data_IF_819625561357
#
_entry.id   IF_819625561357
#
_cell.length_a   1.000
_cell.length_b   1.000
_cell.length_c   1.000
_cell.angle_alpha   90.00
_cell.angle_beta   90.00
_cell.angle_gamma   90.00
#
_symmetry.space_group_name_H-M   'P 1'
#
loop_
_entity.id
_entity.type
_entity.pdbx_description
1 polymer ?
#
# COMPACT_ATOMS: atom_id res chain seq x y z
N UNK A 1 12.78 7.22 -0.89
CA UNK A 1 11.37 7.89 -0.22
C UNK A 1 11.26 6.61 0.97
N UNK A 2 12.17 6.01 1.86
CA UNK A 2 11.74 5.32 3.04
C UNK A 2 11.70 6.02 4.23
N UNK A 3 12.25 7.17 4.29
CA UNK A 3 12.10 8.22 5.81
C UNK A 3 10.66 8.41 5.54
N UNK A 4 9.95 9.18 4.09
CA UNK A 4 8.90 9.39 4.55
C UNK A 4 7.90 8.15 4.42
N UNK A 5 7.87 6.92 3.61
CA UNK A 5 7.38 6.08 4.09
C UNK A 5 7.05 5.75 5.90
N UNK A 6 8.24 5.64 6.44
CA UNK A 6 8.09 5.61 8.01
C UNK A 6 7.49 6.78 8.46
N UNK A 7 7.61 8.05 8.20
CA UNK A 7 6.27 9.08 8.71
C UNK A 7 4.91 8.73 8.48
N UNK A 8 4.98 8.38 7.76
CA UNK A 8 3.36 8.14 6.89
C UNK A 8 2.78 7.18 7.46
N UNK A 9 3.94 5.97 8.23
CA UNK A 9 2.85 4.77 9.14
C UNK A 9 2.75 4.86 10.15
N UNK A 10 3.38 5.80 10.78
CA UNK A 10 3.58 6.23 11.67
C UNK A 10 2.38 7.38 12.12
N UNK A 11 2.28 8.14 11.38
CA UNK A 11 0.94 8.64 11.09
C UNK A 11 -0.53 8.05 11.24
N UNK A 12 -0.20 7.08 10.94
CA UNK A 12 -0.90 6.12 11.00
C UNK A 12 -1.61 5.37 11.96
N UNK A 13 -0.88 5.11 12.76
CA UNK A 13 -0.75 4.85 14.05
C UNK A 13 -1.01 5.59 14.95
N UNK A 14 -0.39 6.81 15.12
CA UNK A 14 -1.44 7.88 15.68
C UNK A 14 -2.18 8.33 15.20
N UNK A 15 -2.86 8.45 14.13
CA UNK A 15 -4.45 8.18 14.25
C UNK A 15 -5.55 6.89 15.03
N UNK A 16 -4.61 6.06 15.09
CA UNK A 16 -5.65 4.91 15.87
C UNK A 16 -5.52 4.81 17.29
N UNK A 17 -4.65 6.14 17.76
CA UNK A 17 -4.81 6.32 18.70
C UNK A 17 -5.64 7.14 19.10
N UNK A 18 -6.52 7.99 18.10
CA UNK A 18 -7.20 8.92 18.99
C UNK A 18 -6.91 10.87 17.77
N UNK A 19 -5.14 10.72 17.88
CA UNK A 19 -4.35 11.83 17.38
C UNK A 19 -5.12 12.41 16.01
N UNK A 20 -4.95 13.60 16.14
CA UNK A 20 -6.15 14.36 15.03
C UNK A 20 -5.14 15.85 15.12
N UNK A 21 -5.91 16.59 13.63
CA UNK A 21 -4.60 17.67 13.32
C UNK A 21 -5.91 18.28 13.35
N UNK A 22 -6.66 19.47 13.87
CA UNK A 22 -7.83 20.39 13.96
C UNK A 22 -9.01 19.87 13.42
N UNK A 23 -8.96 18.31 14.23
CA UNK A 23 -10.18 17.23 14.18
C UNK A 23 -10.41 16.22 12.84
N UNK A 24 -9.12 16.52 11.98
CA UNK A 24 -9.02 15.86 10.81
C UNK A 24 -7.70 14.87 11.61
N UNK A 25 -8.23 13.16 10.33
CA UNK A 25 -7.47 11.95 10.47
C UNK A 25 -6.85 12.18 9.57
N UNK A 26 -4.87 12.05 10.45
CA UNK A 26 -3.45 12.12 9.62
C UNK A 26 -3.59 10.68 9.14
N UNK A 27 -3.94 9.60 9.08
CA UNK A 27 -3.82 8.50 8.83
C UNK A 27 -4.60 8.46 7.24
N UNK A 28 -6.08 8.96 7.35
CA UNK A 28 -5.99 9.17 6.08
C UNK A 28 -5.08 9.64 4.92
N UNK A 29 -4.83 10.47 4.90
CA UNK A 29 -3.75 11.38 4.49
C UNK A 29 -2.34 10.88 4.40
N UNK A 30 -2.08 9.65 5.00
CA UNK A 30 -0.88 8.95 5.16
C UNK A 30 -0.96 7.83 4.06
N UNK A 31 -2.50 7.02 3.86
CA UNK A 31 -2.92 6.42 2.90
C UNK A 31 -2.80 6.81 1.67
N UNK A 32 -3.50 7.60 1.41
CA UNK A 32 -3.87 8.54 -0.04
C UNK A 32 -1.79 9.01 -0.41
N UNK A 33 -1.38 9.40 0.18
CA UNK A 33 0.57 9.50 0.15
C UNK A 33 1.10 7.80 0.09
N UNK A 34 0.49 6.97 0.52
CA UNK A 34 1.15 5.41 0.37
C UNK A 34 0.42 5.18 -1.18
N UNK A 35 -0.88 5.24 -1.58
CA UNK A 35 -1.34 5.10 -2.80
C UNK A 35 -0.42 5.60 -4.07
N UNK A 36 -0.06 7.27 -3.90
CA UNK A 36 0.66 7.76 -4.90
C UNK A 36 2.57 7.10 -4.82
N UNK A 37 2.38 7.10 -3.98
CA UNK A 37 3.96 6.05 -3.88
C UNK A 37 3.99 5.11 -4.59
N UNK A 38 2.63 3.96 -4.13
CA UNK A 38 3.12 2.66 -4.72
C UNK A 38 2.73 2.72 -6.16
N UNK A 39 2.11 4.00 -6.89
CA UNK A 39 2.00 4.13 -8.10
C UNK A 39 2.56 4.52 -9.09
N UNK A 40 4.20 5.33 -7.99
CA UNK A 40 5.40 5.44 -8.54
C UNK A 40 5.88 4.60 -8.55
N UNK A 41 6.43 3.91 -7.44
CA UNK A 41 7.14 2.52 -7.54
C UNK A 41 6.64 1.34 -8.21
N UNK A 42 5.27 1.11 -8.29
CA UNK A 42 5.24 -0.21 -9.23
C UNK A 42 5.11 0.33 -10.60
N UNK A 43 5.01 1.43 -11.01
CA UNK A 43 5.25 1.82 -12.94
C UNK A 43 6.64 1.83 -13.02
N UNK A 44 7.54 2.64 -11.86
CA UNK A 44 8.98 2.03 -12.62
C UNK A 44 9.68 0.72 -12.75
N UNK A 45 8.68 0.31 -11.73
CA UNK A 45 9.46 -1.40 -11.70
C UNK A 45 8.86 -2.15 -13.08
N UNK A 46 7.68 -2.16 -13.31
CA UNK A 46 6.65 -2.82 -14.98
C UNK A 46 7.49 -2.29 -16.14
N UNK A 47 7.50 -0.53 -15.93
CA UNK A 47 8.60 -0.21 -16.97
C UNK A 47 10.19 -0.75 -17.08
N UNK A 48 10.32 -1.24 -16.53
CA UNK A 48 11.86 -1.42 -16.38
C UNK A 48 12.02 -2.97 -16.27
N UNK A 49 11.07 -4.08 -15.85
CA UNK A 49 11.33 -5.41 -15.67
C UNK A 49 10.25 -6.20 -16.72
N UNK A 50 9.26 -5.54 -16.36
CA UNK A 50 7.93 -6.31 -16.63
C UNK A 50 6.61 -5.80 -18.08
N UNK A 51 7.21 -5.08 -18.93
CA UNK A 51 6.58 -4.79 -19.71
C UNK A 51 6.35 -5.93 -20.89
N UNK A 52 6.35 -7.32 -20.73
CA UNK A 52 5.91 -7.99 -21.88
C UNK A 52 4.77 -8.74 -20.97
N UNK A 53 3.52 -8.94 -21.79
CA UNK A 53 2.24 -10.00 -20.58
C UNK A 53 2.73 -11.27 -20.19
N UNK A 54 3.98 -11.70 -20.85
CA UNK A 54 4.69 -13.03 -20.66
C UNK A 54 5.47 -13.27 -19.16
N UNK A 55 5.40 -11.75 -18.17
CA UNK A 55 6.45 -11.38 -17.69
C UNK A 55 5.67 -11.27 -16.14
N UNK A 56 4.56 -10.77 -16.34
CA UNK A 56 3.38 -9.92 -15.45
C UNK A 56 3.34 -11.31 -14.06
N UNK A 57 2.78 -12.51 -14.55
CA UNK A 57 3.19 -13.76 -13.56
C UNK A 57 4.16 -13.41 -12.32
N UNK A 58 6.11 -13.06 -12.77
CA UNK A 58 6.46 -12.67 -12.56
C UNK A 58 6.80 -11.62 -10.97
N UNK A 59 5.97 -10.33 -11.98
CA UNK A 59 5.82 -9.50 -11.15
C UNK A 59 4.74 -9.51 -9.92
N UNK A 60 3.74 -10.03 -10.16
CA UNK A 60 3.07 -10.91 -8.86
C UNK A 60 3.37 -11.41 -7.89
N UNK A 61 4.31 -13.03 -8.33
CA UNK A 61 5.43 -13.74 -7.30
C UNK A 61 6.27 -12.27 -6.51
N UNK A 62 6.53 -11.53 -7.44
CA UNK A 62 7.63 -10.57 -6.58
C UNK A 62 7.43 -9.20 -5.47
N UNK A 63 5.58 -9.18 -6.06
CA UNK A 63 4.87 -8.05 -4.60
C UNK A 63 4.56 -9.57 -4.24
N UNK A 64 4.07 -10.66 -4.04
CA UNK A 64 3.73 -11.46 -3.11
C UNK A 64 4.93 -11.98 -1.80
N UNK A 65 6.14 -12.78 -2.72
CA UNK A 65 6.90 -12.05 -1.44
C UNK A 65 8.13 -10.67 -0.83
N UNK A 66 7.07 -9.79 -1.53
CA UNK A 66 7.20 -8.86 -0.83
C UNK A 66 6.46 -8.19 0.26
N UNK A 67 4.98 -9.07 0.38
CA UNK A 67 4.24 -8.16 1.37
C UNK A 67 3.67 -9.82 2.37
N UNK A 68 3.19 -10.88 1.67
CA UNK A 68 2.85 -11.49 2.22
C UNK A 68 3.64 -12.29 3.56
N UNK A 69 5.10 -12.41 3.46
CA UNK A 69 5.87 -13.39 4.62
C UNK A 69 5.52 -12.35 5.59
N UNK A 70 5.97 -11.23 5.58
CA UNK A 70 5.72 -9.97 6.72
C UNK A 70 4.22 -9.83 7.33
N UNK A 71 3.54 -9.79 6.32
CA UNK A 71 1.72 -9.82 6.48
C UNK A 71 1.23 -10.79 7.37
N UNK A 72 1.32 -12.11 6.82
CA UNK A 72 1.16 -13.76 7.59
C UNK A 72 2.11 -13.33 9.04
N UNK A 73 3.59 -13.24 9.03
CA UNK A 73 3.98 -12.96 10.47
C UNK A 73 2.88 -12.18 11.32
N UNK A 74 2.70 -11.12 10.97
CA UNK A 74 2.10 -10.53 12.25
C UNK A 74 0.71 -10.59 12.29
N UNK A 75 -0.19 -11.29 11.01
CA UNK A 75 -1.25 -12.03 11.00
C UNK A 75 -1.70 -13.34 12.26
N UNK A 76 -0.69 -14.29 11.86
CA UNK A 76 -0.81 -15.10 13.19
C UNK A 76 -0.08 -14.72 14.76
N UNK A 77 0.91 -13.65 14.50
CA UNK A 77 1.18 -13.13 16.38
C UNK A 77 0.01 -12.63 16.69
N UNK A 78 -0.76 -11.85 15.92
CA UNK A 78 -2.08 -10.93 16.27
C UNK A 78 -2.99 -12.07 17.08
N UNK A 79 -3.59 -13.05 15.89
CA UNK A 79 -4.18 -14.40 16.24
C UNK A 79 -3.99 -14.88 17.23
N UNK A 80 -2.62 -15.10 17.71
CA UNK A 80 -1.98 -15.76 18.83
C UNK A 80 -2.21 -14.47 20.15
N UNK A 81 -1.86 -13.38 19.81
CA UNK A 81 -2.23 -12.29 21.11
C UNK A 81 -3.82 -12.52 21.14
N UNK A 82 -4.55 -12.37 20.59
CA UNK A 82 -6.12 -12.52 20.44
C UNK A 82 -6.34 -13.86 21.22
N UNK A 83 -6.01 -15.15 21.00
CA UNK A 83 -6.40 -16.38 21.18
C UNK A 83 -5.71 -16.18 23.23
N UNK A 84 -4.62 -15.92 23.47
CA UNK A 84 -4.15 -15.96 24.50
C UNK A 84 -4.10 -14.69 25.61
N UNK A 85 -5.06 -13.29 24.89
CA UNK A 85 -5.30 -12.42 26.30
C UNK A 85 -6.65 -11.72 25.94
N UNK A 86 -7.51 -12.34 25.21
CA UNK A 86 -8.69 -11.65 24.77
C UNK A 86 -9.14 -10.13 25.22
N UNK A 87 -8.09 -9.31 23.92
CA UNK A 87 -8.07 -8.33 24.23
C UNK A 87 -9.23 -7.35 23.87
N UNK A 88 -10.19 -6.63 24.25
CA UNK A 88 -11.28 -6.50 24.62
C UNK A 88 -11.49 -5.22 23.59
N UNK A 89 -12.24 -5.10 21.96
CA UNK A 89 -11.71 -4.01 20.83
C UNK A 89 -12.61 -4.19 20.02
N UNK A 90 -13.25 -3.24 19.58
CA UNK A 90 -14.54 -3.39 18.19
C UNK A 90 -14.41 -4.55 16.85
N UNK A 91 -12.63 -3.77 16.82
CA UNK A 91 -12.49 -4.69 15.89
C UNK A 91 -12.07 -6.17 16.15
N UNK A 92 -12.44 -6.90 17.39
CA UNK A 92 -11.73 -7.92 17.83
C UNK A 92 -13.56 -8.90 17.93
N UNK A 93 -14.06 -9.01 17.11
CA UNK A 93 -15.11 -10.09 17.38
C UNK A 93 -15.11 -11.16 16.76
N UNK A 94 -15.94 -11.96 16.90
CA UNK A 94 -15.90 -13.69 16.51
C UNK A 94 -14.46 -13.82 15.90
N UNK A 95 -13.65 -14.82 16.16
CA UNK A 95 -12.76 -14.93 14.99
C UNK A 95 -13.38 -16.98 14.62
N UNK A 96 -13.16 -16.51 13.56
CA UNK A 96 -14.26 -17.50 12.42
C UNK A 96 -13.14 -18.38 11.91
N UNK A 97 -13.47 -19.61 11.41
CA UNK A 97 -12.37 -19.82 10.07
C UNK A 97 -12.94 -19.27 8.47
N UNK A 98 -14.17 -18.66 8.37
CA UNK A 98 -14.05 -17.83 7.52
C UNK A 98 -13.46 -16.32 7.36
N UNK A 99 -13.66 -16.00 8.50
CA UNK A 99 -12.61 -14.78 9.00
C UNK A 99 -11.45 -14.87 8.88
N UNK A 100 -10.85 -15.92 9.09
CA UNK A 100 -9.17 -16.45 9.30
C UNK A 100 -8.67 -16.43 7.63
N UNK A 101 -9.52 -17.44 6.97
CA UNK A 101 -9.25 -18.14 5.22
C UNK A 101 -9.49 -15.79 4.80
N UNK A 102 -10.36 -15.30 5.21
CA UNK A 102 -10.23 -13.88 4.17
C UNK A 102 -9.15 -13.71 3.93
N UNK A 103 -8.32 -13.35 5.90
CA UNK A 103 -7.43 -12.14 5.85
C UNK A 103 -6.21 -13.43 5.21
N UNK A 104 -6.37 -14.36 4.94
CA UNK A 104 -5.20 -15.23 4.83
C UNK A 104 -4.47 -14.91 3.24
N UNK A 105 -5.45 -14.66 2.82
CA UNK A 105 -5.75 -14.64 0.98
C UNK A 105 -5.25 -12.68 0.79
N UNK A 106 -5.36 -12.09 1.69
CA UNK A 106 -5.17 -10.39 2.11
C UNK A 106 -6.03 -9.44 1.06
N UNK A 107 -6.57 -10.17 -0.27
CA UNK A 107 -6.91 -9.35 -1.12
C UNK A 107 -8.83 -8.40 -1.23
N UNK A 108 -9.69 -9.93 0.16
CA UNK A 108 -10.74 -9.16 0.14
C UNK A 108 -10.77 -8.29 1.39
N UNK A 109 -9.47 -8.19 2.50
CA UNK A 109 -9.93 -7.14 3.03
C UNK A 109 -10.41 -5.60 3.63
N UNK A 110 -10.73 -4.84 2.14
CA UNK A 110 -11.18 -3.54 2.11
C UNK A 110 -12.54 -3.97 1.73
N UNK A 111 -13.39 -5.30 1.61
CA UNK A 111 -14.44 -5.14 1.47
C UNK A 111 -15.12 -5.69 2.86
N UNK A 112 -14.63 -5.20 4.05
CA UNK A 112 -15.36 -5.55 5.32
C UNK A 112 -16.04 -5.18 5.44
N UNK A 113 -17.06 -3.73 4.91
CA UNK A 113 -18.10 -2.98 5.13
C UNK A 113 -19.23 -3.94 4.35
N UNK A 114 -18.63 -5.03 3.46
CA UNK A 114 -20.00 -5.99 3.10
C UNK A 114 -19.62 -7.33 3.38
N UNK A 115 -18.16 -7.81 3.92
CA UNK A 115 -17.92 -9.11 4.12
C UNK A 115 -18.21 -8.46 6.09
N UNK A 116 -19.55 -8.81 7.25
CA UNK A 116 -19.05 -8.08 8.29
C UNK A 116 -17.58 -8.73 9.17
N UNK A 117 -16.66 -8.06 9.63
CA UNK A 117 -15.89 -8.38 10.67
C UNK A 117 -15.07 -9.19 9.72
N UNK A 118 -14.59 -9.04 8.43
CA UNK A 118 -13.57 -10.20 7.98
C UNK A 118 -12.29 -9.27 7.85
N UNK A 119 -11.50 -8.40 9.25
CA UNK A 119 -10.82 -8.38 9.45
C UNK A 119 -10.24 -8.20 10.72
N UNK A 120 -8.91 -9.19 10.83
CA UNK A 120 -7.83 -9.13 12.53
C UNK A 120 -7.11 -8.19 12.41
N UNK A 121 -6.52 -7.62 11.25
CA UNK A 121 -5.46 -6.45 11.40
C UNK A 121 -6.32 -5.31 10.77
N UNK A 122 -6.80 -4.36 11.67
CA UNK A 122 -7.81 -3.64 11.00
C UNK A 122 -7.06 -2.22 10.19
N UNK A 123 -5.81 -2.46 9.88
CA UNK A 123 -5.78 -1.18 8.75
C UNK A 123 -4.80 -1.80 7.51
N UNK A 124 -5.14 -3.15 7.54
CA UNK A 124 -5.32 -4.01 6.53
C UNK A 124 -5.92 -3.82 5.27
N UNK A 125 -7.42 -3.31 5.26
CA UNK A 125 -8.14 -2.81 4.11
C UNK A 125 -7.27 -2.27 3.34
N UNK A 126 -5.76 -1.25 3.50
CA UNK A 126 -5.62 -0.41 2.73
C UNK A 126 -4.50 -1.37 1.84
N UNK A 127 -3.74 -2.60 2.44
CA UNK A 127 -3.33 -3.48 2.02
C UNK A 127 -3.72 -4.31 0.91
N UNK A 128 -4.83 -4.60 1.44
CA UNK A 128 -6.18 -5.56 0.33
C UNK A 128 -6.28 -4.53 -0.81
N UNK A 129 -6.34 -3.27 -0.95
CA UNK A 129 -6.83 -2.33 -2.19
C UNK A 129 -5.52 -2.12 -2.55
N UNK A 130 -4.32 -2.18 -2.43
CA UNK A 130 -3.11 -2.14 -2.69
C UNK A 130 -3.04 -3.30 -3.44
N UNK A 131 -3.38 -4.59 -3.10
CA UNK A 131 -2.89 -5.81 -3.63
C UNK A 131 -4.02 -6.28 -4.88
N UNK A 132 -4.93 -5.50 -5.23
CA UNK A 132 -5.79 -5.24 -6.18
C UNK A 132 -5.54 -4.34 -7.28
N UNK A 133 -5.00 -3.44 -6.88
CA UNK A 133 -3.98 -2.33 -7.58
C UNK A 133 -2.89 -3.14 -8.30
N UNK A 134 -2.11 -3.97 -7.13
CA UNK A 134 -0.99 -4.51 -8.37
C UNK A 134 -1.82 -5.76 -9.09
N UNK A 135 -3.16 -6.39 -8.90
CA UNK A 135 -3.51 -6.96 -10.41
C UNK A 135 -3.52 -6.37 -11.15
N UNK A 136 -3.59 -5.17 -11.10
CA UNK A 136 -4.27 -3.95 -12.17
C UNK A 136 -3.19 -3.77 -13.26
N UNK A 137 -2.40 -2.86 -12.17
CA UNK A 137 -1.56 -2.14 -12.96
C UNK A 137 -0.37 -2.36 -13.99
N UNK A 138 -0.28 -3.95 -14.20
CA UNK A 138 1.20 -4.19 -15.34
C UNK A 138 0.22 -4.03 -16.81
N UNK A 139 -1.04 -4.65 -16.66
CA UNK A 139 -2.17 -4.72 -17.26
C UNK A 139 -2.23 -3.11 -17.97
N UNK A 140 -2.80 -2.31 -16.94
CA UNK A 140 -2.72 -1.15 -17.94
C UNK A 140 -1.54 -0.33 -18.39
N UNK A 141 -0.56 -0.67 -17.74
CA UNK A 141 0.50 0.26 -18.20
C UNK A 141 1.11 -0.36 -19.60
N UNK A 142 1.13 -1.86 -19.68
CA UNK A 142 1.24 -2.77 -20.83
C UNK A 142 0.00 -2.32 -22.44
N UNK A 143 -1.19 -2.14 -21.95
CA UNK A 143 -2.18 -1.68 -22.70
C UNK A 143 -2.19 -0.18 -23.11
N UNK A 144 -1.26 0.69 -22.45
CA UNK A 144 -1.23 2.46 -22.55
C UNK A 144 -3.05 2.11 -21.61
N UNK A 145 -3.44 2.00 -20.76
CA UNK A 145 -4.78 2.32 -20.64
C UNK A 145 -4.81 3.62 -19.33
N UNK A 146 -3.89 3.96 -19.37
CA UNK A 146 -3.46 4.97 -17.85
C UNK A 146 -4.36 6.47 -18.00
N UNK A 147 -4.55 6.52 -19.48
CA UNK A 147 -5.76 7.71 -19.45
C UNK A 147 -7.13 7.39 -19.01
N UNK A 148 -7.63 6.23 -19.93
CA UNK A 148 -8.93 5.87 -19.63
C UNK A 148 -9.39 5.76 -18.02
N UNK A 149 -8.01 4.89 -17.64
CA UNK A 149 -8.43 4.28 -16.27
C UNK A 149 -8.43 5.29 -15.25
N UNK A 150 -7.64 6.64 -15.40
CA UNK A 150 -7.18 7.53 -14.82
C UNK A 150 -8.91 8.31 -14.83
N UNK A 151 -9.76 8.54 -16.24
CA UNK A 151 -10.91 9.33 -16.37
C UNK A 151 -11.63 8.29 -15.19
N UNK A 152 -11.79 7.64 -15.62
CA UNK A 152 -13.21 6.14 -15.29
C UNK A 152 -12.98 6.56 -13.82
N UNK A 153 -11.84 5.95 -13.32
CA UNK A 153 -11.31 6.45 -11.58
C UNK A 153 -12.07 7.92 -10.99
N UNK A 154 -11.36 8.77 -11.38
CA UNK A 154 -11.90 10.11 -11.41
C UNK A 154 -13.10 10.22 -11.48
N UNK A 155 -14.61 9.89 -12.36
CA UNK A 155 -15.96 9.66 -12.21
C UNK A 155 -16.66 8.97 -11.19
N UNK A 156 -15.78 7.95 -10.77
CA UNK A 156 -15.91 7.18 -9.41
C UNK A 156 -15.77 8.40 -8.55
N UNK A 157 -14.94 8.57 -8.42
CA UNK A 157 -14.35 9.55 -7.46
C UNK A 157 -15.29 10.83 -6.88
N UNK A 158 -16.09 11.48 -7.94
CA UNK A 158 -16.60 12.49 -8.35
C UNK A 158 -17.64 12.03 -7.79
N UNK A 159 -18.39 10.90 -7.95
CA UNK A 159 -19.61 10.67 -7.83
C UNK A 159 -19.98 10.50 -5.77
N UNK A 160 -18.90 9.87 -5.28
CA UNK A 160 -18.25 10.05 -4.35
C UNK A 160 -18.47 11.10 -3.58
N UNK A 161 -17.58 11.93 -4.16
CA UNK A 161 -17.15 13.43 -3.24
C UNK A 161 -18.52 14.43 -3.91
N UNK A 162 -19.48 14.07 -4.48
CA UNK A 162 -20.74 14.82 -4.71
C UNK A 162 -21.94 14.02 -3.76
N UNK A 163 -21.39 13.10 -3.32
CA UNK A 163 -22.36 12.15 -2.12
C UNK A 163 -23.65 11.27 -2.58
N UNK A 164 -23.28 11.11 -4.24
CA UNK A 164 -24.17 10.19 -5.02
C UNK A 164 -24.15 8.49 -4.65
N UNK A 165 -22.61 8.78 -4.50
CA UNK A 165 -21.70 7.27 -3.95
C UNK A 165 -21.42 7.28 -2.13
N UNK A 166 -21.64 6.64 -1.75
CA UNK A 166 -20.83 6.70 -0.37
C UNK A 166 -19.02 6.94 -0.04
N UNK A 167 -18.83 8.17 0.13
CA UNK A 167 -17.90 8.67 0.31
C UNK A 167 -16.76 8.11 0.69
N UNK A 168 -17.07 7.42 1.87
CA UNK A 168 -15.81 6.24 2.74
C UNK A 168 -15.60 5.24 2.20
N UNK A 169 -16.78 4.42 1.50
CA UNK A 169 -16.42 3.23 0.77
C UNK A 169 -15.76 3.15 -0.88
N UNK A 170 -16.27 4.30 -1.47
CA UNK A 170 -16.57 4.28 -2.98
C UNK A 170 -15.05 5.54 -3.30
N UNK A 171 -14.95 6.67 -2.32
CA UNK A 171 -14.09 7.63 -2.58
C UNK A 171 -12.99 7.47 -1.97
N UNK A 172 -12.85 6.28 -0.82
CA UNK A 172 -11.88 6.09 0.17
C UNK A 172 -11.02 4.22 0.11
N UNK A 173 -11.93 3.56 0.30
CA UNK A 173 -12.04 2.19 0.65
C UNK A 173 -11.64 1.45 -0.94
N UNK A 174 -12.30 1.80 -1.92
CA UNK A 174 -12.40 0.65 -2.84
C UNK A 174 -11.97 1.34 -4.02
N UNK A 175 -11.16 0.34 -4.82
CA UNK A 175 -10.35 0.22 -5.98
C UNK A 175 -11.11 1.27 -7.28
N UNK A 176 -12.54 1.20 -7.46
CA UNK A 176 -13.14 1.99 -8.46
C UNK A 176 -12.77 3.82 -8.32
N UNK A 177 -13.46 4.18 -6.90
CA UNK A 177 -12.88 5.72 -6.94
C UNK A 177 -11.51 6.18 -5.71
N UNK A 178 -10.67 5.14 -6.23
CA UNK A 178 -9.45 5.15 -5.55
C UNK A 178 -8.22 4.54 -6.23
N UNK A 179 -8.04 4.08 -7.95
CA UNK A 179 -7.58 3.72 -8.26
C UNK A 179 -6.83 5.25 -9.23
N UNK A 180 -7.11 6.39 -9.20
CA UNK A 180 -7.22 7.16 -10.01
C UNK A 180 -5.32 8.22 -9.38
N UNK A 181 -5.65 7.91 -8.26
CA UNK A 181 -4.42 7.91 -6.83
C UNK A 181 -3.34 7.60 -7.09
N UNK A 182 -3.50 6.15 -7.46
CA UNK A 182 -2.43 5.31 -7.73
C UNK A 182 -1.70 6.44 -9.33
N UNK A 183 -3.04 6.02 -10.13
CA UNK A 183 -2.61 6.57 -11.78
C UNK A 183 -1.57 8.28 -11.68
N UNK A 184 -2.02 9.29 -10.58
CA UNK A 184 -1.45 10.28 -10.72
C UNK A 184 0.15 9.86 -9.74
N UNK A 185 0.21 9.15 -9.29
CA UNK A 185 1.55 8.74 -8.88
C UNK A 185 2.55 8.00 -10.14
N UNK A 186 1.77 7.22 -10.78
CA UNK A 186 2.25 6.61 -12.16
C UNK A 186 2.73 7.61 -12.91
N UNK A 187 1.71 8.74 -12.95
CA UNK A 187 2.36 9.84 -14.16
C UNK A 187 3.40 10.62 -13.34
N UNK A 188 3.65 11.03 -12.15
CA UNK A 188 4.98 11.06 -11.59
C UNK A 188 5.97 10.41 -12.00
N UNK A 189 6.35 9.42 -12.20
CA UNK A 189 7.51 8.61 -12.73
C UNK A 189 7.74 8.93 -14.57
N UNK A 190 6.29 8.81 -15.27
CA UNK A 190 5.98 8.70 -16.70
C UNK A 190 5.28 10.35 -17.01
N UNK A 191 5.20 10.98 -17.13
CA UNK A 191 4.29 11.95 -17.63
C UNK A 191 4.16 11.94 -19.00
N UNK A 192 2.67 12.30 -19.85
CA UNK A 192 2.16 12.08 -20.74
C UNK A 192 2.18 13.47 -21.66
N UNK A 193 1.54 13.89 -20.46
CA UNK A 193 1.44 15.53 -21.01
C UNK A 193 1.21 16.21 -19.46
N UNK A 194 2.33 17.12 -19.09
CA UNK A 194 2.43 18.20 -18.30
C UNK A 194 1.20 19.00 -17.92
N UNK A 195 -0.01 19.28 -19.39
CA UNK A 195 -0.62 20.37 -18.94
C UNK A 195 -1.99 19.33 -18.52
N UNK A 196 -2.33 18.56 -19.15
CA UNK A 196 -3.74 17.96 -18.49
C UNK A 196 -3.51 17.24 -16.76
N UNK A 197 -2.09 17.07 -16.41
CA UNK A 197 -1.90 16.66 -15.20
C UNK A 197 -1.87 18.18 -14.32
N UNK A 198 -1.54 19.64 -14.48
CA UNK A 198 -1.67 20.09 -13.85
C UNK A 198 -2.80 20.60 -13.93
N UNK A 199 -4.00 20.79 -15.18
CA UNK A 199 -5.30 21.31 -14.77
C UNK A 199 -5.90 19.93 -13.68
N UNK A 200 -5.63 18.72 -13.71
CA UNK A 200 -6.12 17.67 -12.97
C UNK A 200 -6.18 18.19 -11.14
N UNK A 201 -4.84 18.17 -11.40
CA UNK A 201 -4.13 19.22 -9.77
C UNK A 201 -5.20 20.20 -9.34
N UNK A 202 -5.11 21.18 -10.41
CA UNK A 202 -5.76 22.24 -10.30
C UNK A 202 -7.09 22.55 -9.44
N UNK A 203 -7.76 21.28 -10.27
CA UNK A 203 -9.43 21.18 -9.98
C UNK A 203 -9.64 20.33 -8.45
N UNK A 204 -8.38 19.55 -8.28
CA UNK A 204 -8.52 18.92 -6.77
C UNK A 204 -7.96 20.09 -5.97
N UNK A 205 -7.28 20.48 -6.16
CA UNK A 205 -6.52 21.99 -5.24
C UNK A 205 -8.35 22.61 -5.48
N UNK A 206 -9.15 23.15 -6.23
CA UNK A 206 -9.91 23.78 -6.25
C UNK A 206 -11.41 23.29 -5.03
N UNK A 207 -11.09 22.11 -5.67
CA UNK A 207 -12.13 21.00 -4.69
C UNK A 207 -11.99 20.99 -3.12
N UNK A 208 -10.11 21.11 -2.64
CA UNK A 208 -10.21 20.91 -1.50
C UNK A 208 -10.66 22.16 -0.59
N UNK A 209 -10.27 23.68 -1.87
CA UNK A 209 -10.17 24.71 -1.49
C UNK A 209 -11.97 24.99 -0.86
N UNK A 210 -12.71 25.03 -1.91
CA UNK A 210 -14.67 24.38 -1.65
C UNK A 210 -14.39 23.83 -0.55
N UNK A 211 -14.04 23.11 0.15
CA UNK A 211 -14.29 22.09 1.40
C UNK A 211 -13.72 22.65 2.93
N UNK A 212 -12.60 23.75 2.04
CA UNK A 212 -11.57 25.10 3.23
C UNK A 212 -13.26 25.87 3.56
N UNK A 213 -13.78 26.99 2.68
CA UNK A 213 -14.57 27.33 2.42
C UNK A 213 -16.16 27.18 2.95
N UNK A 214 -16.51 25.59 2.38
CA UNK A 214 -17.99 25.42 3.05
C UNK A 214 -17.51 23.94 3.86
N UNK A 215 -17.02 24.21 5.31
CA UNK A 215 -16.75 22.67 5.89
C UNK A 215 -18.47 22.12 6.04
N UNK A 216 -19.58 22.46 5.65
CA UNK A 216 -20.94 22.07 5.44
C UNK A 216 -20.73 20.29 4.09
N UNK A 217 -19.89 20.80 3.21
CA UNK A 217 -20.19 19.99 2.16
C UNK A 217 -18.99 19.04 2.95
N UNK A 218 -18.82 18.74 3.54
CA UNK A 218 -17.25 17.73 3.92
C UNK A 218 -18.22 16.41 4.06
N UNK A 219 -17.83 15.19 3.34
CA UNK A 219 -18.64 14.20 3.62
C UNK A 219 -17.10 13.17 4.49
N UNK A 220 -17.38 11.83 4.96
CA UNK A 220 -16.96 11.19 5.68
C UNK A 220 -14.80 11.23 4.59
N UNK A 221 -14.12 11.97 5.42
CA UNK A 221 -12.77 11.69 4.66
C UNK A 221 -12.40 12.53 3.60
N UNK A 222 -13.18 13.03 3.06
CA UNK A 222 -13.30 13.64 1.62
C UNK A 222 -12.27 14.65 1.65
N UNK A 223 -12.29 15.35 2.80
CA UNK A 223 -11.09 16.73 3.09
C UNK A 223 -9.77 16.01 3.27
N UNK A 224 -9.80 14.97 3.63
CA UNK A 224 -8.34 14.48 4.37
C UNK A 224 -7.83 13.66 2.85
N UNK A 225 -9.10 13.08 2.13
CA UNK A 225 -8.74 12.44 0.87
C UNK A 225 -7.78 14.00 -0.24
N UNK A 226 -8.65 14.76 -0.14
CA UNK A 226 -7.83 15.58 -1.06
C UNK A 226 -6.66 16.19 -0.55
N UNK A 227 -6.51 16.61 0.54
CA UNK A 227 -5.57 17.44 1.38
C UNK A 227 -4.57 16.13 0.84
N UNK A 228 -4.66 14.94 1.20
CA UNK A 228 -3.49 13.48 1.31
C UNK A 228 -2.93 14.22 -0.64
N UNK A 229 -3.94 14.34 -1.61
CA UNK A 229 -3.49 14.41 -2.76
C UNK A 229 -2.90 15.62 -3.09
N UNK A 230 -3.04 16.64 -2.21
CA UNK A 230 -2.74 18.11 -2.66
C UNK A 230 -1.19 18.27 -2.29
N UNK A 231 -1.15 17.99 -0.94
CA UNK A 231 0.10 17.92 -0.13
C UNK A 231 1.22 16.22 -0.82
N UNK A 232 0.71 15.20 -0.54
CA UNK A 232 1.21 13.87 -1.41
C UNK A 232 1.90 14.18 -2.85
N UNK A 233 1.41 14.74 -3.62
CA UNK A 233 2.02 14.73 -5.14
C UNK A 233 2.63 15.24 -5.28
N UNK A 234 2.88 16.76 -4.62
CA UNK A 234 4.05 17.60 -4.66
C UNK A 234 5.25 17.28 -3.84
N UNK A 235 4.79 16.31 -2.68
CA UNK A 235 5.75 15.44 -2.01
C UNK A 235 6.98 14.60 -2.70
N UNK A 236 6.29 13.53 -2.90
CA UNK A 236 6.29 12.61 -3.95
C UNK A 236 7.08 12.68 -4.85
N UNK A 237 6.98 13.79 -5.62
CA UNK A 237 7.53 14.76 -6.75
C UNK A 237 8.90 15.00 -6.53
N UNK A 238 8.91 15.86 -5.24
CA UNK A 238 10.26 16.17 -4.86
C UNK A 238 10.94 15.60 -4.38
N UNK A 239 10.64 14.66 -3.45
CA UNK A 239 11.41 13.53 -3.61
C UNK A 239 11.97 11.80 -4.47
N UNK A 240 11.11 12.59 -5.42
CA UNK A 240 11.53 11.52 -6.76
C UNK A 240 12.98 11.88 -7.51
N UNK A 241 13.25 12.97 -6.92
CA UNK A 241 14.39 13.86 -7.18
C UNK A 241 15.68 13.46 -6.21
N UNK A 242 15.36 13.24 -5.67
CA UNK A 242 17.02 12.78 -4.44
C UNK A 242 17.46 11.73 -4.46
N UNK A 243 18.73 11.44 -4.23
CA UNK A 243 19.34 10.30 -3.64
C UNK A 243 19.13 9.64 -2.51
N UNK A 244 19.01 8.44 -2.56
CA UNK A 244 19.07 7.32 -1.85
C UNK A 244 20.01 6.84 -1.18
N UNK A 245 20.13 7.18 0.51
CA UNK A 245 21.02 6.81 1.40
C UNK A 245 20.90 5.44 1.81
N UNK A 246 22.10 4.69 2.89
CA UNK A 246 21.35 3.84 3.76
C UNK A 246 20.56 3.94 4.99
N UNK A 247 20.50 5.16 5.34
CA UNK A 247 19.18 5.34 6.48
C UNK A 247 17.40 5.59 5.28
N UNK A 248 17.43 6.05 4.50
CA UNK A 248 16.24 6.06 3.49
C UNK A 248 15.65 4.67 2.93
N UNK A 249 17.25 3.37 3.15
CA UNK A 249 16.73 2.01 2.68
C UNK A 249 16.11 1.88 4.07
N UNK A 250 17.23 1.67 5.15
CA UNK A 250 16.66 1.21 6.38
C UNK A 250 15.31 1.56 6.94
N UNK A 251 15.21 3.19 6.88
CA UNK A 251 13.76 3.64 7.23
C UNK A 251 12.21 3.32 6.21
N UNK A 252 12.80 2.87 4.96
CA UNK A 252 11.92 2.00 4.12
C UNK A 252 11.37 0.74 4.07
N UNK A 253 12.14 0.01 4.84
CA UNK A 253 12.17 -1.44 5.13
C UNK A 253 10.94 -1.89 6.46
N UNK A 254 11.87 -0.31 7.36
CA UNK A 254 10.60 -0.64 8.87
C UNK A 254 9.62 -0.35 8.14
N UNK A 255 9.37 0.38 7.13
CA UNK A 255 7.86 1.68 7.78
C UNK A 255 6.70 0.25 7.31
N UNK A 256 6.83 -0.61 6.64
CA UNK A 256 5.47 -2.19 6.47
C UNK A 256 6.04 -2.45 8.07
N UNK A 257 6.40 -2.80 8.74
CA UNK A 257 6.55 -3.53 10.00
C UNK A 257 5.78 -2.85 11.02
N UNK A 258 6.35 -1.57 11.10
CA UNK A 258 5.44 -0.46 11.84
C UNK A 258 3.64 -0.12 11.28
N UNK A 259 3.68 -0.15 9.99
CA UNK A 259 2.38 -0.17 9.62
C UNK A 259 1.59 -1.86 9.92
N UNK A 260 2.16 -2.79 10.01
CA UNK A 260 1.53 -3.58 10.29
C UNK A 260 1.20 -3.83 11.85
N UNK A 261 2.28 -3.64 12.68
CA UNK A 261 2.32 -3.96 13.90
C UNK A 261 1.90 -2.81 15.04
N UNK A 262 1.02 -2.06 14.58
CA UNK A 262 0.55 -0.95 15.46
C UNK A 262 -0.52 -1.42 16.48
N UNK A 263 -1.80 -2.19 15.92
CA UNK A 263 -2.55 -2.12 16.49
C UNK A 263 -2.25 -3.95 17.48
N UNK A 264 -1.27 -4.35 17.03
CA UNK A 264 -0.96 -5.54 17.77
C UNK A 264 -0.20 -5.65 19.38
N UNK A 265 0.17 -3.88 19.26
CA UNK A 265 1.03 -3.63 20.21
C UNK A 265 -0.12 -3.01 21.18
N UNK A 266 -1.24 -2.33 20.28
CA UNK A 266 -2.26 -1.41 20.83
C UNK A 266 -2.99 -2.27 22.26
N UNK A 267 -3.33 -3.60 21.12
CA UNK A 267 -3.86 -4.17 21.94
C UNK A 267 -2.60 -5.26 23.08
N UNK A 268 -1.73 -5.59 22.73
CA UNK A 268 -1.15 -5.92 23.46
C UNK A 268 -0.49 -5.01 25.23
N UNK A 269 -0.37 -3.70 25.00
CA UNK A 269 -0.21 -2.99 25.84
C UNK A 269 -1.64 -2.71 26.89
N UNK A 270 -2.79 -2.93 26.26
CA UNK A 270 -4.11 -2.83 26.94
C UNK A 270 -4.03 -3.87 27.67
N UNK A 271 -3.82 -5.34 27.09
CA UNK A 271 -4.18 -6.48 27.89
C UNK A 271 -3.01 -6.93 29.03
N UNK A 272 -1.80 -6.09 28.77
CA UNK A 272 -0.92 -5.66 30.13
C UNK A 272 -1.42 -4.72 30.97
N UNK A 273 -2.18 -3.88 30.99
CA UNK A 273 -2.62 -2.82 32.02
C UNK A 273 -2.31 -1.43 31.53
N UNK A 274 -0.94 -1.02 30.37
CA UNK A 274 -0.74 -0.06 30.34
C UNK A 274 -1.84 0.85 29.29
N UNK A 275 -1.91 1.96 30.48
CA UNK A 275 -2.94 3.42 29.59
C UNK A 275 -2.77 3.54 29.08
N UNK A 276 -3.44 4.03 28.03
CA UNK A 276 -3.33 5.24 26.98
C UNK A 276 -3.29 6.30 27.40
N UNK A 277 -3.63 7.22 28.04
CA UNK A 277 -3.79 8.25 28.60
C UNK A 277 -2.84 9.30 28.19
N UNK A 278 -1.32 8.64 28.56
CA UNK A 278 -0.06 9.50 28.73
C UNK A 278 0.42 9.50 27.12
N UNK A 279 1.00 10.52 27.22
CA UNK A 279 2.27 10.91 26.21
C UNK A 279 3.24 9.55 26.19
N UNK A 280 3.44 8.93 27.31
CA UNK A 280 4.72 8.06 27.71
C UNK A 280 4.34 6.65 26.89
N UNK A 281 2.55 6.96 26.99
CA UNK A 281 1.94 5.52 26.29
C UNK A 281 2.59 5.69 24.78
N UNK A 282 2.41 6.59 24.07
CA UNK A 282 2.49 7.25 22.52
C UNK A 282 4.04 7.07 22.44
N UNK A 283 5.01 7.54 23.00
CA UNK A 283 6.31 7.69 22.85
C UNK A 283 6.90 5.43 23.10
N UNK A 284 6.41 4.78 23.93
CA UNK A 284 6.42 3.92 23.82
C UNK A 284 6.12 3.02 23.22
N UNK A 285 4.62 2.93 22.18
CA UNK A 285 3.99 2.67 21.55
C UNK A 285 4.96 2.66 20.03
N UNK A 286 5.03 3.86 19.93
CA UNK A 286 6.38 4.30 18.63
C UNK A 286 7.38 3.46 18.52
N UNK A 287 8.17 3.36 20.03
CA UNK A 287 9.36 2.57 20.30
C UNK A 287 9.57 1.24 19.73
N UNK A 288 8.41 0.72 20.66
CA UNK A 288 8.34 -0.64 20.62
C UNK A 288 7.78 -1.23 19.21
N UNK A 289 7.01 -0.53 18.42
CA UNK A 289 6.53 -0.33 17.07
C UNK A 289 8.13 -0.80 16.14
N UNK A 290 8.76 0.04 16.09
CA UNK A 290 10.03 0.49 15.36
C UNK A 290 10.75 -0.66 15.48
N UNK A 291 11.21 -1.07 17.21
CA UNK A 291 11.79 -2.56 17.29
C UNK A 291 11.49 -3.77 17.03
N UNK A 292 9.81 -3.76 16.86
CA UNK A 292 9.50 -4.75 16.51
C UNK A 292 9.52 -5.40 15.11
N UNK A 293 9.21 -3.74 14.28
CA UNK A 293 9.84 -4.01 13.01
C UNK A 293 10.89 -4.33 12.57
N UNK A 294 12.02 -3.54 12.92
CA UNK A 294 13.40 -4.19 13.04
C UNK A 294 13.49 -5.64 13.58
N UNK A 295 13.18 -6.31 14.01
CA UNK A 295 13.21 -7.57 14.49
C UNK A 295 12.90 -8.43 13.29
N UNK A 296 11.12 -8.10 13.05
CA UNK A 296 10.38 -8.65 12.20
C UNK A 296 11.35 -8.87 11.01
N UNK A 297 11.78 -7.33 10.57
CA UNK A 297 12.29 -7.88 9.25
C UNK A 297 13.82 -8.32 9.33
N UNK A 298 14.59 -8.16 10.02
CA UNK A 298 15.97 -9.47 10.00
C UNK A 298 15.29 -10.98 10.08
N UNK A 299 14.76 -11.05 10.63
CA UNK A 299 13.82 -12.63 10.70
C UNK A 299 12.90 -13.29 9.69
N UNK A 300 12.40 -12.25 8.97
CA UNK A 300 11.14 -12.92 8.39
C UNK A 300 11.47 -12.04 6.92
N UNK A 301 11.76 -10.74 6.64
CA UNK A 301 11.82 -10.02 5.36
C UNK A 301 13.02 -10.42 4.64
N UNK A 302 14.16 -10.30 5.36
CA UNK A 302 15.71 -10.03 4.83
C UNK A 302 15.69 -11.81 4.34
N UNK A 303 15.44 -12.77 5.12
CA UNK A 303 15.78 -14.07 4.82
C UNK A 303 15.08 -14.11 3.38
N UNK A 304 13.43 -13.85 3.34
CA UNK A 304 12.77 -13.94 1.54
C UNK A 304 13.23 -13.32 1.02
N UNK A 305 14.23 -11.72 0.89
CA UNK A 305 14.44 -10.97 0.06
C UNK A 305 15.85 -11.72 -0.21
N UNK A 306 16.65 -12.21 0.37
CA UNK A 306 17.67 -13.81 -0.16
C UNK A 306 17.61 -14.24 -0.88
N UNK A 307 16.35 -15.43 -0.58
CA UNK A 307 15.58 -16.48 -1.62
C UNK A 307 15.27 -16.20 -2.68
N UNK A 308 14.96 -14.86 -2.75
CA UNK A 308 14.18 -14.29 -4.48
C UNK A 308 15.59 -13.84 -4.71
N UNK A 309 16.30 -13.13 -4.58
CA UNK A 309 18.00 -13.11 -5.20
C UNK A 309 18.54 -14.36 -6.05
N UNK A 310 18.25 -15.43 -5.12
CA UNK A 310 18.85 -16.74 -5.52
C UNK A 310 17.52 -17.51 -6.36
N UNK A 311 16.75 -17.52 -6.90
CA UNK A 311 15.92 -17.68 -6.85
C UNK A 311 15.58 -17.30 -8.55
N UNK A 312 15.61 -15.52 -8.99
CA UNK A 312 16.21 -15.17 -9.86
C UNK A 312 17.52 -15.43 -10.72
N UNK A 313 18.70 -15.32 -10.14
CA UNK A 313 19.87 -16.19 -10.59
C UNK A 313 19.52 -17.57 -10.99
N UNK A 314 19.28 -18.02 -10.83
CA UNK A 314 18.98 -19.97 -11.20
C UNK A 314 18.09 -19.23 -12.36
N UNK A 315 17.10 -19.26 -12.20
CA UNK A 315 16.26 -19.16 -13.64
C UNK A 315 16.95 -18.07 -14.53
N UNK A 316 17.72 -17.18 -14.69
CA UNK A 316 18.26 -16.37 -15.41
C UNK A 316 19.84 -17.44 -16.47
N UNK A 317 20.17 -18.41 -14.93
CA UNK A 317 21.28 -19.38 -16.06
C UNK A 317 20.04 -20.95 -16.19
N UNK A 318 19.00 -21.52 -15.98
CA UNK A 318 18.32 -22.18 -16.87
C UNK A 318 18.12 -21.87 -17.95
N UNK A 319 17.29 -20.59 -18.44
CA UNK A 319 17.15 -19.95 -19.73
C UNK A 319 18.24 -19.48 -20.32
N UNK A 320 19.49 -19.70 -19.87
CA UNK A 320 20.77 -19.33 -20.41
C UNK A 320 20.89 -20.78 -21.11
N UNK A 321 20.85 -21.91 -20.11
CA UNK A 321 21.26 -22.91 -20.73
C UNK A 321 20.54 -24.29 -21.39
N UNK A 322 19.26 -23.81 -21.48
CA UNK A 322 18.35 -24.07 -22.92
C UNK A 322 18.51 -23.35 -24.51
N UNK A 323 18.70 -22.21 -24.61
CA UNK A 323 19.14 -21.26 -25.39
C UNK A 323 20.87 -21.99 -25.74
N UNK A 324 21.31 -22.44 -25.09
CA UNK A 324 22.68 -22.84 -25.53
C UNK A 324 23.02 -24.38 -26.09
N UNK A 325 21.96 -25.21 -25.83
CA UNK A 325 21.37 -26.39 -26.15
C UNK A 325 20.57 -26.17 -27.25
N UNK A 326 19.94 -24.95 -27.91
CA UNK A 326 19.02 -25.09 -29.16
C UNK A 326 19.72 -24.36 -30.40
N UNK A 327 21.24 -24.02 -30.04
CA UNK A 327 22.17 -23.30 -31.17
C UNK A 327 22.99 -24.35 -31.40
N UNK A 328 23.07 -25.38 -30.47
CA UNK A 328 24.18 -26.74 -31.00
C UNK A 328 23.20 -27.69 -31.75
N UNK A 329 21.60 -27.56 -32.04
CA UNK A 329 21.01 -28.84 -32.91
C UNK A 329 20.71 -27.96 -34.26
N UNK A 330 21.09 -26.79 -35.13
CA UNK A 330 21.15 -26.81 -36.34
C UNK A 330 21.95 -27.87 -37.72
N UNK A 331 21.35 -28.88 -37.84
CA UNK A 331 22.25 -29.77 -38.79
C UNK A 331 23.07 -28.70 -40.16
N UNK A 332 24.21 -28.82 -40.07
CA UNK A 332 24.63 -28.60 -41.23
C UNK A 332 24.59 -29.74 -42.51
N UNK A 333 23.34 -29.01 -43.44
CA UNK A 333 23.30 -29.70 -44.66
C UNK A 333 23.02 -28.79 -45.68
N UNK A 334 24.40 -28.63 -46.10
CA UNK A 334 25.22 -28.15 -47.60
C UNK A 334 26.11 -28.44 -48.18
N UNK A 335 26.64 -29.60 -48.90
CA UNK A 335 26.87 -30.62 -50.11
C UNK A 335 26.38 -31.27 -50.52
N UNK A 336 25.48 -31.00 -51.57
CA UNK A 336 25.66 -31.88 -53.17
C UNK A 336 24.66 -31.44 -53.85
#
# INVERSE_FOLDING_TARGET
MGIYRLLLAIAVLLSHLGITIYGHNIGVFAVISFFILSGYVMTALVDRHYMEFSRVGRFYQDRAMRLFPQFLFYFFLTLLLIGLAHPSSFFIGDVTLPKILLNVTMLPLNFFQYFINCQIIPQAWSLGLESQFYLVIPLVIICKARGPVLVASLAFFLLAYLGILNADTWGYRMLPGTLFMFILGSYIYRTPSRAALYAIYLVICAMLIGLVIHPAWQLPFTFEVLAGLVFGVPVVWGLSKLSFGRLEELAGNLSYGVFLNHFLLIWLFQSIGISGDSWWYVYALIASSIALAGISYQLVERPVIRLRHVLRKRGARSIGAVSDLSSRDEPISSIS
#
